data_IF_989649515111
#
_entry.id   IF_989649515111
#
_cell.length_a   1.000
_cell.length_b   1.000
_cell.length_c   1.000
_cell.angle_alpha   90.00
_cell.angle_beta   90.00
_cell.angle_gamma   90.00
#
_symmetry.space_group_name_H-M   'P 1'
#
loop_
_entity.id
_entity.type
_entity.pdbx_description
1 polymer ?
#
# COMPACT_ATOMS: atom_id res chain seq x y z
N UNK A 1 23.02 -16.73 -13.72
CA UNK A 1 22.43 -15.51 -13.30
C UNK A 1 21.19 -15.80 -12.68
N UNK A 2 21.09 -15.86 -11.50
CA UNK A 2 19.42 -15.83 -10.82
C UNK A 2 18.65 -14.53 -11.39
N UNK A 3 17.72 -14.19 -12.36
CA UNK A 3 17.07 -13.41 -12.62
C UNK A 3 15.93 -13.18 -11.73
N UNK A 4 15.94 -13.58 -10.61
CA UNK A 4 15.21 -13.57 -9.43
C UNK A 4 16.00 -13.49 -7.83
N UNK A 5 15.84 -12.42 -6.79
CA UNK A 5 15.98 -12.71 -5.59
C UNK A 5 15.28 -12.50 -4.63
N UNK A 6 15.20 -12.98 -3.57
CA UNK A 6 14.44 -12.93 -2.49
C UNK A 6 14.65 -12.19 -1.67
N UNK A 7 13.74 -11.17 -1.23
CA UNK A 7 13.79 -9.71 -0.19
C UNK A 7 12.86 -9.80 0.06
N UNK A 8 13.06 -9.10 1.40
CA UNK A 8 11.76 -8.86 2.76
C UNK A 8 11.28 -7.71 2.61
N UNK A 9 10.27 -7.25 2.68
CA UNK A 9 9.50 -5.73 2.44
C UNK A 9 10.22 -4.93 3.54
N UNK A 10 10.11 -3.85 3.11
CA UNK A 10 10.21 -2.67 4.72
C UNK A 10 9.70 -1.58 4.06
N UNK A 11 9.02 -0.58 5.13
CA UNK A 11 8.81 0.89 4.67
C UNK A 11 9.73 1.56 4.06
N UNK A 12 8.77 2.57 3.06
CA UNK A 12 9.33 3.67 2.77
C UNK A 12 10.02 4.71 3.39
N UNK A 13 10.78 5.29 3.00
CA UNK A 13 11.25 6.65 3.70
C UNK A 13 10.28 7.65 2.93
N UNK A 14 9.28 8.58 3.95
CA UNK A 14 8.67 9.67 3.38
C UNK A 14 8.86 10.47 2.01
N UNK A 15 10.40 10.44 2.13
CA UNK A 15 10.81 11.23 0.75
C UNK A 15 10.97 10.45 -0.28
N UNK A 16 10.46 9.43 -0.15
CA UNK A 16 10.38 8.13 -1.57
C UNK A 16 8.94 7.76 -2.28
N UNK A 17 8.10 8.27 -1.20
CA UNK A 17 6.61 8.03 -1.29
C UNK A 17 6.10 8.40 -2.31
N UNK A 18 4.91 7.89 -3.23
CA UNK A 18 4.38 8.29 -4.83
C UNK A 18 5.19 8.41 -5.62
N UNK A 19 6.94 7.96 -5.84
CA UNK A 19 7.73 7.93 -6.67
C UNK A 19 7.90 6.74 -7.62
N UNK A 20 6.94 5.50 -7.06
CA UNK A 20 7.20 4.06 -7.35
C UNK A 20 9.07 3.66 -7.34
N UNK A 21 9.33 4.36 -6.25
CA UNK A 21 10.96 4.04 -6.23
C UNK A 21 11.16 2.46 -5.16
N UNK A 22 11.89 1.34 -5.68
CA UNK A 22 12.20 0.75 -4.80
C UNK A 22 13.54 0.70 -4.24
N UNK A 23 14.01 0.62 -3.06
CA UNK A 23 15.35 1.09 -2.79
C UNK A 23 15.90 -0.61 -2.37
N UNK A 24 17.20 -0.91 -2.66
CA UNK A 24 17.61 -2.14 -2.66
C UNK A 24 18.98 -1.67 -2.67
N UNK A 25 19.93 -3.01 -1.95
CA UNK A 25 21.10 -2.60 -1.15
C UNK A 25 21.55 -2.77 -2.60
N UNK A 26 22.86 -2.26 -2.77
CA UNK A 26 23.71 -2.24 -4.13
C UNK A 26 24.45 -3.71 -4.08
N UNK A 27 24.71 -4.40 -3.41
CA UNK A 27 24.95 -5.74 -3.72
C UNK A 27 24.66 -6.43 -4.52
N UNK A 28 23.10 -6.36 -3.65
CA UNK A 28 21.69 -7.01 -4.40
C UNK A 28 21.76 -6.31 -5.78
N UNK A 29 21.33 -5.62 -6.15
CA UNK A 29 21.41 -4.71 -7.55
C UNK A 29 22.60 -5.18 -8.02
N UNK A 30 24.03 -5.57 -7.62
CA UNK A 30 24.62 -6.07 -8.78
C UNK A 30 24.63 -7.70 -9.10
N UNK A 31 24.55 -8.32 -7.81
CA UNK A 31 24.09 -9.57 -8.26
C UNK A 31 22.83 -10.10 -9.49
N UNK A 32 21.73 -9.02 -9.30
CA UNK A 32 20.83 -9.37 -9.87
C UNK A 32 21.10 -8.44 -12.03
N UNK A 33 21.90 -7.65 -11.37
CA UNK A 33 23.07 -7.03 -12.70
C UNK A 33 22.22 -5.62 -13.12
N UNK A 34 21.35 -5.53 -12.16
CA UNK A 34 20.30 -3.97 -12.54
C UNK A 34 21.02 -2.48 -11.68
N UNK A 35 21.10 -1.40 -12.50
CA UNK A 35 21.17 -0.12 -11.92
C UNK A 35 20.29 1.18 -11.96
N UNK A 36 20.48 2.03 -11.16
CA UNK A 36 19.86 2.88 -10.38
C UNK A 36 18.93 2.99 -11.98
N UNK A 37 17.86 3.80 -11.27
CA UNK A 37 17.15 4.25 -12.38
C UNK A 37 16.42 2.73 -13.62
N UNK A 38 16.97 1.27 -13.62
CA UNK A 38 16.21 0.75 -14.27
C UNK A 38 14.82 -0.12 -13.32
N UNK A 39 13.83 -0.25 -14.48
CA UNK A 39 12.76 -0.61 -13.59
C UNK A 39 12.79 -2.53 -13.29
N UNK A 40 12.29 -2.67 -12.45
CA UNK A 40 11.90 -4.12 -12.07
C UNK A 40 10.76 -4.01 -11.32
N UNK A 41 10.57 -5.47 -11.63
CA UNK A 41 9.23 -6.10 -10.98
C UNK A 41 9.50 -6.46 -9.77
N UNK A 42 8.64 -6.27 -8.73
CA UNK A 42 7.98 -6.73 -7.06
C UNK A 42 7.10 -7.96 -7.29
N UNK A 43 7.18 -8.95 -7.49
CA UNK A 43 6.53 -10.03 -7.27
C UNK A 43 6.05 -10.38 -5.82
N UNK A 44 4.72 -10.45 -5.59
CA UNK A 44 3.89 -10.77 -4.41
C UNK A 44 3.07 -11.66 -5.08
N UNK A 45 2.04 -11.40 -4.29
CA UNK A 45 0.34 -12.53 -4.73
C UNK A 45 0.54 -11.82 -5.94
N UNK A 46 0.32 -10.22 -6.50
CA UNK A 46 0.19 -9.34 -7.88
C UNK A 46 1.82 -9.17 -8.22
N UNK A 47 1.71 -8.64 -8.99
CA UNK A 47 3.29 -7.92 -9.57
C UNK A 47 2.95 -6.45 -9.92
N UNK A 48 3.77 -5.76 -9.65
CA UNK A 48 4.40 -4.32 -9.51
C UNK A 48 5.61 -3.97 -10.12
N UNK A 49 5.17 -2.85 -11.17
CA UNK A 49 6.66 -2.34 -11.37
C UNK A 49 6.87 -1.13 -11.01
N UNK A 50 8.14 -0.80 -10.88
CA UNK A 50 8.93 0.09 -9.51
C UNK A 50 10.08 0.32 -10.59
N UNK A 51 10.54 1.82 -9.83
CA UNK A 51 11.96 2.13 -10.64
C UNK A 51 13.39 1.61 -9.01
N UNK A 52 14.29 1.03 -9.54
CA UNK A 52 15.03 0.91 -8.35
C UNK A 52 16.09 1.74 -8.39
N UNK A 53 16.48 1.87 -6.96
CA UNK A 53 17.34 2.99 -6.89
C UNK A 53 18.07 2.58 -5.44
N UNK A 54 19.10 3.02 -5.13
CA UNK A 54 20.30 2.44 -4.01
C UNK A 54 19.79 2.53 -2.92
N UNK A 55 19.93 1.10 -1.68
CA UNK A 55 19.05 1.58 -0.81
C UNK A 55 20.09 2.33 0.65
N UNK A 56 19.44 2.62 1.82
CA UNK A 56 20.50 3.34 2.93
C UNK A 56 21.43 2.32 2.81
N UNK A 57 22.78 3.22 3.85
CA UNK A 57 23.47 2.56 4.80
C UNK A 57 23.15 1.78 5.42
N UNK A 58 21.93 2.05 6.55
CA UNK A 58 21.82 0.69 7.79
C UNK A 58 20.59 -0.06 6.92
N UNK A 59 20.64 0.00 5.59
CA UNK A 59 20.05 -1.44 5.52
C UNK A 59 21.35 -2.01 5.15
N UNK A 60 22.03 -2.13 4.16
CA UNK A 60 23.12 -2.75 4.19
C UNK A 60 23.66 -4.16 4.67
N UNK A 61 23.43 -5.04 3.96
CA UNK A 61 23.41 -6.88 4.17
C UNK A 61 22.16 -7.34 5.07
N UNK A 62 20.99 -6.30 4.86
CA UNK A 62 19.64 -6.59 5.63
C UNK A 62 18.90 -7.81 4.21
N UNK A 63 19.08 -7.78 3.32
CA UNK A 63 18.08 -8.53 2.31
C UNK A 63 16.97 -7.72 1.97
N UNK A 64 16.90 -6.46 1.88
CA UNK A 64 15.28 -5.58 2.66
C UNK A 64 15.56 -5.17 1.01
N UNK A 65 13.81 -4.92 0.64
CA UNK A 65 13.60 -3.81 -0.32
C UNK A 65 12.59 -3.09 0.79
N UNK A 66 12.87 -1.82 0.34
CA UNK A 66 11.74 -0.72 0.63
C UNK A 66 11.22 -0.08 0.01
N UNK A 67 9.34 0.00 0.21
CA UNK A 67 8.67 0.58 -0.99
C UNK A 67 7.32 0.81 -0.35
N UNK A 68 6.44 2.05 -1.29
CA UNK A 68 5.89 2.92 -0.36
C UNK A 68 4.70 1.75 -0.63
N UNK A 69 3.56 2.19 0.24
CA UNK A 69 2.09 1.69 0.10
C UNK A 69 1.72 1.52 -0.63
N UNK A 70 1.98 2.38 -1.64
CA UNK A 70 0.82 2.19 -3.14
C UNK A 70 1.57 0.75 -3.90
N UNK A 71 3.17 0.57 -3.61
CA UNK A 71 3.73 -0.33 -4.26
C UNK A 71 3.52 -1.44 -3.68
N UNK A 72 3.40 -1.71 -2.51
CA UNK A 72 2.88 -3.20 -1.34
C UNK A 72 1.32 -3.29 -2.17
N UNK A 73 0.62 -2.12 -1.69
CA UNK A 73 -1.11 -2.35 -2.24
C UNK A 73 -0.96 -3.17 -3.84
N UNK A 74 -0.11 -2.74 -4.47
CA UNK A 74 -0.26 -3.26 -5.88
C UNK A 74 0.30 -4.72 -6.11
N UNK A 75 1.34 -4.90 -5.32
CA UNK A 75 1.68 -6.07 -5.22
C UNK A 75 1.06 -7.47 -4.34
N UNK A 76 0.34 -7.02 -3.83
CA UNK A 76 -0.77 -7.41 -2.77
C UNK A 76 0.14 -8.00 -1.57
N UNK A 77 0.80 -7.39 -0.74
CA UNK A 77 2.27 -7.60 0.10
C UNK A 77 1.94 -6.54 1.18
N UNK A 78 2.44 -7.00 2.26
CA UNK A 78 2.49 -6.11 3.67
C UNK A 78 4.33 -5.91 4.07
N UNK A 79 4.51 -5.26 5.06
CA UNK A 79 5.85 -5.20 5.73
C UNK A 79 6.40 -6.28 6.06
N UNK A 80 7.49 -6.80 5.73
CA UNK A 80 8.14 -8.16 6.31
C UNK A 80 7.79 -9.19 5.47
N UNK A 81 6.70 -9.23 4.63
CA UNK A 81 6.39 -10.13 3.45
C UNK A 81 7.79 -10.38 2.85
N UNK A 82 7.65 -11.95 2.33
CA UNK A 82 8.71 -12.02 1.49
C UNK A 82 8.29 -11.91 -0.05
N UNK A 83 9.62 -11.24 -0.55
CA UNK A 83 8.82 -11.16 -2.14
C UNK A 83 10.23 -11.54 -3.13
N UNK A 84 9.66 -12.01 -4.45
CA UNK A 84 10.78 -11.78 -5.85
C UNK A 84 10.96 -10.84 -6.23
N UNK A 85 12.47 -10.09 -6.29
CA UNK A 85 13.10 -9.21 -7.24
C UNK A 85 12.89 -9.47 -8.42
N UNK A 86 12.12 -8.96 -9.77
CA UNK A 86 12.65 -9.46 -10.91
C UNK A 86 13.01 -8.27 -11.93
N UNK A 87 14.39 -8.56 -12.94
CA UNK A 87 14.69 -7.44 -13.59
C UNK A 87 13.35 -7.27 -14.89
N UNK A 88 13.59 -6.12 -14.95
CA UNK A 88 12.55 -6.04 -16.28
C UNK A 88 13.07 -4.54 -17.18
N UNK A 89 13.08 -5.13 -18.57
CA UNK A 89 13.35 -4.36 -19.79
C UNK A 89 12.28 -3.63 -20.45
N UNK A 90 11.80 -2.75 -20.00
CA UNK A 90 10.22 -2.06 -20.27
C UNK A 90 10.70 -1.41 -21.76
N UNK A 91 9.17 -1.55 -22.53
CA UNK A 91 9.41 -0.65 -23.80
C UNK A 91 8.64 1.12 -23.36
N UNK A 92 8.72 1.79 -24.53
CA UNK A 92 8.11 2.56 -24.19
C UNK A 92 6.82 2.57 -24.61
N UNK A 93 5.74 3.04 -23.44
CA UNK A 93 4.50 2.76 -23.98
C UNK A 93 3.97 3.25 -25.20
N UNK A 94 3.28 2.80 -26.12
CA UNK A 94 2.80 3.45 -27.36
C UNK A 94 1.45 4.32 -27.19
N UNK A 95 0.42 3.13 -26.28
CA UNK A 95 -0.74 3.60 -25.52
C UNK A 95 -0.87 2.97 -24.17
N UNK A 96 -1.30 4.12 -23.37
CA UNK A 96 -1.76 3.27 -22.11
C UNK A 96 -3.95 3.89 -21.78
N UNK A 97 -4.22 3.11 -21.18
CA UNK A 97 -5.90 2.92 -21.00
C UNK A 97 -5.77 3.31 -19.52
N UNK A 98 -5.98 4.24 -19.04
CA UNK A 98 -6.68 4.20 -17.25
C UNK A 98 -7.73 4.20 -17.33
N UNK A 99 -8.17 3.82 -15.94
CA UNK A 99 -9.69 4.09 -15.61
C UNK A 99 -9.55 4.89 -13.81
N UNK A 100 -10.49 5.94 -13.49
CA UNK A 100 -10.19 6.72 -12.41
C UNK A 100 -11.23 5.67 -11.26
N UNK A 101 -10.62 5.35 -9.99
CA UNK A 101 -10.98 5.22 -9.17
C UNK A 101 -12.39 5.80 -8.63
N UNK A 102 -12.63 7.11 -8.82
CA UNK A 102 -13.20 8.26 -8.15
C UNK A 102 -14.05 9.09 -9.37
N UNK A 103 -14.93 9.62 -9.42
CA UNK A 103 -15.04 10.88 -10.34
C UNK A 103 -14.60 12.12 -10.61
N UNK A 104 -13.56 11.66 -11.15
CA UNK A 104 -12.79 13.47 -11.57
C UNK A 104 -13.19 14.32 -12.57
N UNK A 105 -12.44 15.40 -12.52
CA UNK A 105 -12.91 16.31 -13.61
C UNK A 105 -11.08 16.92 -13.78
N UNK A 106 -10.70 16.08 -14.93
CA UNK A 106 -9.49 16.89 -15.12
C UNK A 106 -9.42 18.01 -15.91
N UNK A 107 -8.35 19.05 -14.78
CA UNK A 107 -8.53 20.15 -15.52
C UNK A 107 -7.39 19.94 -16.43
N UNK A 108 -7.32 20.74 -17.41
CA UNK A 108 -6.10 20.49 -18.43
C UNK A 108 -6.20 19.28 -19.54
N UNK A 109 -6.81 18.17 -19.06
CA UNK A 109 -7.37 17.13 -20.08
C UNK A 109 -5.83 16.28 -20.07
N UNK A 110 -6.21 14.61 -20.72
CA UNK A 110 -4.86 14.08 -20.59
C UNK A 110 -3.48 14.67 -20.92
N UNK A 111 -3.80 15.69 -21.60
CA UNK A 111 -2.09 16.03 -21.65
C UNK A 111 -1.43 16.74 -20.30
N UNK A 112 -2.34 16.55 -19.01
CA UNK A 112 -1.33 16.96 -18.18
C UNK A 112 -1.01 16.30 -17.12
N UNK A 113 -1.98 14.81 -17.32
CA UNK A 113 -1.44 13.52 -16.73
C UNK A 113 -0.34 13.31 -17.53
N UNK A 114 -0.41 13.20 -18.54
CA UNK A 114 0.98 12.59 -19.17
C UNK A 114 2.48 13.42 -18.50
N UNK A 115 2.48 14.53 -18.58
CA UNK A 115 3.66 15.15 -17.33
C UNK A 115 3.73 14.83 -16.01
N UNK A 116 3.05 14.49 -15.79
CA UNK A 116 3.27 13.74 -14.27
C UNK A 116 3.22 12.07 -14.04
N UNK A 117 2.83 11.74 -15.60
CA UNK A 117 3.18 10.22 -15.46
C UNK A 117 4.83 10.02 -16.53
N UNK A 118 4.57 11.16 -17.00
CA UNK A 118 5.97 10.73 -17.46
C UNK A 118 7.69 10.39 -16.83
N UNK A 119 8.29 9.06 -17.34
CA UNK A 119 9.30 8.37 -16.69
C UNK A 119 8.56 7.59 -15.48
N UNK A 120 7.48 7.24 -15.35
CA UNK A 120 6.88 6.00 -14.17
C UNK A 120 6.57 5.01 -15.12
N UNK A 121 7.37 3.84 -14.69
CA UNK A 121 6.83 2.54 -15.31
C UNK A 121 5.12 2.19 -14.68
N UNK A 122 4.81 1.51 -15.88
CA UNK A 122 3.07 0.54 -15.78
C UNK A 122 3.04 -0.65 -16.08
N UNK A 123 2.37 -1.15 -15.75
CA UNK A 123 1.88 -2.62 -15.95
C UNK A 123 0.06 -2.78 -15.84
N UNK A 124 -0.36 -3.52 -16.86
CA UNK A 124 -2.04 -3.10 -16.55
C UNK A 124 -2.41 -4.34 -14.78
N UNK A 125 -3.54 -3.45 -14.24
CA UNK A 125 -3.96 -3.88 -13.11
C UNK A 125 -3.14 -3.02 -11.70
N UNK A 126 -1.95 -1.87 -12.42
CA UNK A 126 -1.28 -1.52 -11.33
C UNK A 126 -2.14 0.26 -11.15
N UNK A 127 -2.22 0.28 -9.79
CA UNK A 127 -3.05 1.64 -9.53
C UNK A 127 -1.88 2.28 -9.21
N UNK A 128 -2.50 3.48 -9.53
CA UNK A 128 -1.43 4.88 -10.05
C UNK A 128 -2.00 6.36 -9.01
N UNK A 129 -1.02 6.35 -8.12
CA UNK A 129 -1.70 7.45 -7.45
C UNK A 129 -0.65 8.60 -7.91
N UNK A 130 -1.16 9.89 -8.46
CA UNK A 130 -0.76 11.17 -8.94
C UNK A 130 -1.11 12.17 -8.17
N UNK A 131 -0.29 12.65 -7.63
CA UNK A 131 0.00 14.09 -6.73
C UNK A 131 -0.37 15.21 -7.49
N UNK A 132 -1.63 15.61 -7.67
CA UNK A 132 -1.79 17.09 -7.78
C UNK A 132 -2.02 18.48 -7.30
N UNK A 133 -2.23 19.25 -7.73
CA UNK A 133 -1.98 20.45 -6.80
C UNK A 133 -3.04 21.13 -5.40
N UNK A 134 -4.33 20.33 -5.87
CA UNK A 134 -5.43 20.07 -5.02
C UNK A 134 -5.77 18.68 -4.55
N UNK A 135 -5.75 17.47 -4.79
CA UNK A 135 -6.01 16.05 -4.43
C UNK A 135 -5.44 15.27 -4.96
N UNK A 136 -4.69 14.16 -4.54
CA UNK A 136 -4.13 13.33 -5.12
C UNK A 136 -5.38 12.46 -6.17
N UNK A 137 -5.08 12.21 -7.55
CA UNK A 137 -6.22 11.54 -7.98
C UNK A 137 -5.39 9.37 -8.22
N UNK A 138 -6.32 8.95 -8.36
CA UNK A 138 -6.12 7.80 -8.04
C UNK A 138 -6.76 6.83 -9.66
N UNK A 139 -5.97 5.89 -10.49
CA UNK A 139 -6.14 5.39 -11.19
C UNK A 139 -6.14 3.74 -11.56
N UNK A 140 -6.59 3.13 -12.10
CA UNK A 140 -6.19 1.49 -12.57
C UNK A 140 -5.20 1.79 -14.21
N UNK A 141 -4.60 0.88 -14.21
CA UNK A 141 -4.24 0.73 -15.36
C UNK A 141 -4.81 -0.48 -15.89
N UNK A 142 -5.80 -0.18 -17.27
CA UNK A 142 -6.88 -1.54 -17.66
C UNK A 142 -5.74 -1.95 -18.90
N UNK A 143 -4.71 -1.12 -19.59
CA UNK A 143 -3.90 -2.35 -20.48
C UNK A 143 -2.98 -1.54 -21.13
N UNK A 144 -2.02 -1.71 -21.83
CA UNK A 144 -0.65 -1.13 -21.88
C UNK A 144 -0.40 -1.61 -23.35
N UNK A 145 -0.02 -0.98 -24.18
CA UNK A 145 0.96 -1.44 -25.32
C UNK A 145 2.14 -0.81 -25.82
N UNK A 146 3.14 -1.64 -25.80
CA UNK A 146 3.15 -3.50 -25.72
C UNK A 146 2.51 -3.62 -24.27
N UNK A 147 1.82 -5.31 -24.24
CA UNK A 147 1.39 -6.12 -22.83
C UNK A 147 2.51 -6.32 -22.15
N UNK A 148 3.37 -5.51 -21.99
CA UNK A 148 4.16 -5.80 -20.92
C UNK A 148 4.23 -4.52 -19.81
N UNK A 149 5.20 -4.97 -18.62
CA UNK A 149 5.81 -3.67 -18.54
C UNK A 149 6.29 -2.55 -19.35
N UNK A 150 5.89 -1.10 -18.86
CA UNK A 150 6.17 0.32 -20.13
C UNK A 150 6.37 1.72 -19.02
N UNK A 151 7.30 1.81 -20.32
CA UNK A 151 7.71 3.28 -19.39
C UNK A 151 6.42 4.54 -19.86
N UNK A 152 6.02 4.98 -19.18
CA UNK A 152 5.18 6.27 -19.93
C UNK A 152 6.19 7.07 -20.55
N UNK A 153 5.58 8.06 -21.31
CA UNK A 153 6.71 9.04 -21.95
C UNK A 153 5.74 9.84 -22.58
N UNK A 154 6.49 11.35 -23.20
CA UNK A 154 5.30 11.94 -23.55
C UNK A 154 4.45 11.38 -25.24
N UNK A 155 5.34 10.65 -25.70
CA UNK A 155 4.84 10.11 -26.81
C UNK A 155 3.60 9.06 -26.74
N UNK A 156 3.80 8.77 -25.34
CA UNK A 156 2.54 7.88 -25.05
C UNK A 156 0.78 8.39 -25.65
N UNK A 157 0.16 7.79 -26.13
CA UNK A 157 -1.08 8.01 -26.27
C UNK A 157 -1.59 7.57 -24.82
N UNK A 158 -1.66 8.64 -23.94
CA UNK A 158 -3.10 8.41 -22.62
C UNK A 158 -4.27 8.35 -22.76
N UNK A 159 -4.83 7.34 -22.82
CA UNK A 159 -6.20 7.55 -22.76
C UNK A 159 -7.47 7.12 -21.20
N UNK A 160 -8.07 7.77 -20.68
CA UNK A 160 -8.70 7.83 -19.59
C UNK A 160 -10.24 8.01 -20.11
N UNK A 161 -10.48 6.77 -19.01
CA UNK A 161 -11.61 6.44 -19.25
C UNK A 161 -12.99 7.04 -18.59
N UNK A 162 -13.91 7.32 -18.97
CA UNK A 162 -15.30 7.95 -18.29
C UNK A 162 -15.67 6.94 -17.22
N UNK A 163 -15.80 6.04 -17.60
CA UNK A 163 -16.73 4.79 -16.53
C UNK A 163 -15.22 5.05 -15.44
N UNK A 164 -15.99 4.95 -13.98
CA UNK A 164 -14.95 4.57 -12.60
C UNK A 164 -15.28 3.60 -12.36
N UNK A 165 -13.94 2.76 -12.46
CA UNK A 165 -14.08 1.76 -11.88
C UNK A 165 -14.21 1.62 -10.27
N UNK A 166 -15.95 0.86 -9.89
CA UNK A 166 -15.75 0.36 -8.73
C UNK A 166 -14.87 -0.83 -8.23
N UNK A 167 -14.21 -0.65 -8.14
CA UNK A 167 -12.73 -1.61 -7.12
C UNK A 167 -13.80 -1.68 -6.01
N UNK A 168 -14.36 -2.87 -5.50
CA UNK A 168 -14.79 -3.68 -4.80
C UNK A 168 -13.47 -3.93 -3.62
N UNK A 169 -12.02 -3.39 -4.23
CA UNK A 169 -11.22 -3.91 -2.52
C UNK A 169 -10.76 -2.42 -2.88
N UNK A 170 -11.13 -1.30 -3.49
CA UNK A 170 -10.93 0.22 -3.22
C UNK A 170 -11.88 0.95 -2.12
N UNK A 171 -12.73 -0.11 -1.46
CA UNK A 171 -13.26 0.53 0.06
C UNK A 171 -11.93 0.76 0.91
N UNK A 172 -11.41 1.30 0.91
CA UNK A 172 -10.85 2.60 1.73
C UNK A 172 -9.59 3.06 1.45
N UNK A 173 -9.82 4.58 1.27
CA UNK A 173 -8.36 5.76 1.22
C UNK A 173 -7.20 4.73 1.64
N UNK A 174 -6.34 3.81 1.03
CA UNK A 174 -5.42 3.56 1.29
C UNK A 174 -4.16 4.23 2.10
N UNK A 175 -4.98 4.27 3.25
CA UNK A 175 -3.94 5.51 4.21
C UNK A 175 -3.16 3.89 4.91
N UNK A 176 -1.93 4.98 4.33
CA UNK A 176 -0.86 4.20 5.18
C UNK A 176 0.41 4.44 6.22
N UNK A 177 1.01 4.12 6.69
CA UNK A 177 2.22 4.64 8.07
C UNK A 177 2.37 6.00 7.33
N UNK A 178 2.51 5.90 6.22
CA UNK A 178 3.10 7.16 5.65
C UNK A 178 2.60 8.40 5.31
N UNK A 179 1.28 8.31 5.26
CA UNK A 179 0.42 9.17 4.99
C UNK A 179 0.09 9.92 6.53
N UNK A 180 0.72 9.54 7.36
CA UNK A 180 0.43 9.83 8.84
C UNK A 180 1.90 10.60 9.49
N UNK A 181 1.91 11.84 9.48
CA UNK A 181 2.93 12.50 9.99
C UNK A 181 2.63 13.24 11.82
N UNK A 182 4.14 13.11 12.29
CA UNK A 182 4.29 13.45 13.44
C UNK A 182 3.95 12.54 14.48
N UNK A 183 3.57 11.16 14.05
CA UNK A 183 2.97 10.21 15.48
C UNK A 183 3.88 8.91 14.87
N UNK A 184 5.20 8.72 14.49
CA UNK A 184 6.26 7.95 14.17
C UNK A 184 6.43 6.76 15.29
N UNK A 185 6.47 7.64 16.48
CA UNK A 185 6.18 6.83 18.08
C UNK A 185 4.96 6.20 18.12
N UNK A 186 4.10 6.65 18.24
CA UNK A 186 2.75 5.99 18.60
C UNK A 186 2.45 5.00 17.14
N UNK A 187 2.87 5.34 15.91
CA UNK A 187 2.75 3.94 15.01
C UNK A 187 3.60 2.50 15.74
N UNK A 188 4.76 3.10 16.00
CA UNK A 188 6.06 2.09 16.13
C UNK A 188 5.64 0.79 17.34
N UNK A 189 4.58 2.03 18.66
CA UNK A 189 3.95 1.43 19.74
C UNK A 189 2.97 0.53 18.95
N UNK A 190 2.24 0.82 18.24
CA UNK A 190 0.93 -0.07 17.53
C UNK A 190 1.12 -1.36 16.63
N UNK A 191 2.27 -1.04 16.03
CA UNK A 191 3.19 -2.12 14.90
C UNK A 191 3.36 -3.06 15.76
N UNK A 192 4.21 -2.67 16.97
CA UNK A 192 4.40 -4.31 18.06
C UNK A 192 3.54 -4.29 18.78
N UNK A 193 2.20 -4.07 18.78
CA UNK A 193 1.02 -4.02 19.76
C UNK A 193 -0.02 -4.73 18.81
N UNK A 194 -0.06 -5.09 17.63
CA UNK A 194 -1.19 -5.51 16.73
C UNK A 194 -0.09 -6.21 15.55
N UNK A 195 0.21 -5.42 14.99
CA UNK A 195 0.78 -6.14 13.85
C UNK A 195 2.34 -7.18 13.86
N UNK A 196 2.79 -7.12 14.92
CA UNK A 196 3.67 -8.41 15.34
C UNK A 196 2.85 -9.16 16.21
N UNK A 197 1.99 -9.79 16.48
CA UNK A 197 1.48 -10.59 16.63
C UNK A 197 0.76 -11.77 15.50
N UNK A 198 0.47 -10.45 14.70
CA UNK A 198 -1.07 -10.71 13.34
C UNK A 198 0.31 -12.00 12.70
N UNK A 199 1.18 -11.30 12.09
CA UNK A 199 2.37 -11.52 11.41
C UNK A 199 3.35 -12.69 11.62
N UNK A 200 4.08 -12.39 12.98
CA UNK A 200 4.69 -13.34 13.26
C UNK A 200 4.53 -13.65 14.90
N UNK A 201 3.16 -14.90 14.77
CA UNK A 201 2.47 -15.57 15.91
C UNK A 201 3.68 -16.52 16.63
N UNK A 202 4.16 -17.40 15.95
CA UNK A 202 5.23 -17.55 16.44
C UNK A 202 6.18 -17.19 17.45
N UNK A 203 6.87 -15.96 17.29
CA UNK A 203 7.13 -15.40 18.25
C UNK A 203 7.07 -14.96 19.77
N UNK A 204 5.72 -14.92 19.75
CA UNK A 204 4.90 -14.95 20.79
C UNK A 204 4.41 -16.37 21.79
N UNK A 205 4.26 -17.82 20.55
CA UNK A 205 4.38 -19.08 21.12
C UNK A 205 5.98 -19.15 21.47
N UNK A 206 6.65 -18.84 21.24
CA UNK A 206 8.13 -19.23 21.88
C UNK A 206 8.36 -18.75 22.95
N UNK A 207 8.36 -17.55 23.28
CA UNK A 207 8.39 -16.45 24.38
C UNK A 207 7.26 -16.75 25.42
N UNK A 208 6.34 -17.94 25.08
CA UNK A 208 5.38 -17.96 26.19
C UNK A 208 4.44 -16.87 26.68
N UNK A 209 4.69 -15.40 25.72
CA UNK A 209 3.73 -14.82 26.00
C UNK A 209 2.42 -14.49 25.33
N UNK A 210 1.56 -13.83 25.79
CA UNK A 210 0.07 -13.67 25.16
C UNK A 210 0.35 -12.72 24.80
N UNK A 211 -0.47 -12.07 23.13
CA UNK A 211 -0.22 -10.73 22.63
C UNK A 211 -1.68 -10.01 23.62
N UNK A 212 -1.47 -8.36 23.28
CA UNK A 212 -2.22 -7.83 23.73
C UNK A 212 -3.31 -8.13 22.81
N UNK A 213 -4.60 -7.61 23.44
CA UNK A 213 -5.93 -8.26 23.29
C UNK A 213 -6.76 -6.78 22.81
N UNK A 214 -6.25 -5.66 23.34
CA UNK A 214 -7.13 -4.21 23.23
C UNK A 214 -5.58 -3.23 23.04
N UNK A 215 -6.00 -2.19 22.43
CA UNK A 215 -4.99 -0.76 22.45
C UNK A 215 -5.80 0.37 22.67
N UNK A 216 -5.80 1.31 23.84
CA UNK A 216 -6.30 2.14 23.85
C UNK A 216 -5.64 3.75 23.42
N UNK A 217 -5.99 4.16 22.27
CA UNK A 217 -5.96 5.49 22.21
C UNK A 217 -6.59 6.69 22.81
N UNK A 218 -5.31 8.01 23.45
CA UNK A 218 -6.27 8.90 24.12
C UNK A 218 -5.63 10.19 23.05
N UNK A 219 -6.04 11.16 23.85
CA UNK A 219 -5.49 12.41 23.89
C UNK A 219 -6.43 13.76 22.97
N UNK A 220 -6.21 14.99 22.24
CA UNK A 220 -7.47 15.45 21.64
C UNK A 220 -8.03 15.19 20.75
N UNK A 221 -9.11 15.60 20.33
CA UNK A 221 -9.95 15.56 18.72
C UNK A 221 -8.81 15.73 17.93
N UNK A 222 -8.75 15.40 16.45
CA UNK A 222 -8.34 15.89 15.12
C UNK A 222 -6.95 15.43 15.59
N UNK A 223 -6.20 14.87 16.15
CA UNK A 223 -4.30 14.32 16.52
C UNK A 223 -4.56 12.83 15.99
N UNK A 224 -5.33 12.56 14.77
CA UNK A 224 -4.90 11.20 13.67
C UNK A 224 -5.10 9.43 14.31
N UNK A 225 -6.36 9.68 15.40
CA UNK A 225 -6.27 8.36 16.33
C UNK A 225 -7.18 7.23 15.24
N UNK A 226 -8.06 7.90 14.74
CA UNK A 226 -9.20 6.88 13.71
C UNK A 226 -7.68 6.54 12.33
N UNK A 227 -7.50 7.41 12.01
CA UNK A 227 -6.09 7.44 11.02
C UNK A 227 -5.22 6.20 10.76
N UNK A 228 -4.61 6.53 12.04
CA UNK A 228 -3.78 4.93 12.37
C UNK A 228 -4.58 3.60 12.39
N UNK A 229 -5.56 3.86 13.51
CA UNK A 229 -6.28 2.69 13.27
C UNK A 229 -6.40 2.25 11.80
N UNK A 230 -6.93 2.49 10.72
CA UNK A 230 -7.24 2.44 9.62
C UNK A 230 -5.81 2.59 8.89
N UNK A 231 -5.11 2.88 9.11
CA UNK A 231 -3.36 2.75 8.61
C UNK A 231 -2.92 1.11 9.08
N UNK A 232 -3.00 0.85 9.85
CA UNK A 232 -2.52 -0.83 10.99
C UNK A 232 -3.64 -1.56 10.07
N UNK A 233 -4.86 -1.35 9.92
CA UNK A 233 -5.39 -2.39 9.13
C UNK A 233 -5.40 -2.53 7.74
N UNK A 234 -5.13 -1.45 7.43
CA UNK A 234 -4.45 -1.85 5.56
C UNK A 234 -3.14 -2.38 5.37
N UNK A 235 -2.76 -1.82 6.56
CA UNK A 235 -1.29 -2.50 6.29
C UNK A 235 -0.78 -4.11 6.96
N UNK A 236 -1.50 -4.47 7.57
CA UNK A 236 -1.92 -5.73 7.80
C UNK A 236 -3.03 -6.95 7.35
N UNK A 237 -3.87 -6.28 6.25
CA UNK A 237 -4.55 -6.91 4.86
C UNK A 237 -5.89 -7.57 6.25
N UNK A 238 -6.07 -6.89 7.18
CA UNK A 238 -6.94 -7.65 8.37
C UNK A 238 -8.70 -6.48 7.86
N UNK A 239 -9.54 -7.06 8.24
CA UNK A 239 -10.91 -6.43 8.33
C UNK A 239 -10.93 -5.60 9.30
N UNK A 240 -11.28 -4.31 9.14
CA UNK A 240 -11.55 -2.94 9.75
C UNK A 240 -13.35 -2.45 9.83
N UNK A 241 -13.35 -2.88 11.08
CA UNK A 241 -15.29 -2.56 11.75
C UNK A 241 -14.94 -1.43 12.34
N UNK A 242 -15.47 -0.35 12.27
CA UNK A 242 -15.39 0.82 12.89
C UNK A 242 -16.74 0.69 13.70
N UNK A 243 -17.15 1.31 14.70
CA UNK A 243 -18.10 1.50 15.81
C UNK A 243 -18.20 2.74 15.93
N UNK A 244 -19.18 3.72 16.02
CA UNK A 244 -18.90 4.95 16.77
C UNK A 244 -20.23 4.87 17.86
N UNK A 245 -19.54 5.76 18.83
CA UNK A 245 -20.44 5.71 20.24
C UNK A 245 -21.93 6.00 19.70
N UNK A 246 -22.31 6.96 18.99
CA UNK A 246 -23.20 7.52 18.65
C UNK A 246 -24.31 6.13 17.86
N UNK A 247 -23.76 5.27 17.39
CA UNK A 247 -23.96 3.69 16.76
C UNK A 247 -24.78 3.29 17.88
N UNK A 248 -23.71 2.94 19.11
CA UNK A 248 -24.37 2.05 20.05
C UNK A 248 -25.81 2.63 20.81
N UNK A 249 -25.64 4.12 20.97
CA UNK A 249 -26.74 4.69 21.64
C UNK A 249 -27.77 4.81 20.91
N UNK A 250 -28.54 3.52 21.04
CA UNK A 250 -29.99 3.23 21.02
C UNK A 250 -31.34 3.99 21.23
N UNK A 251 -32.10 4.26 21.19
CA UNK A 251 -33.27 4.74 22.38
C UNK A 251 -34.26 3.34 22.82
N UNK A 252 -33.64 2.33 22.45
CA UNK A 252 -34.38 0.96 22.72
C UNK A 252 -33.24 0.15 23.51
N UNK A 253 -33.79 -0.38 24.72
CA UNK A 253 -33.36 -1.06 25.64
C UNK A 253 -32.75 -2.45 25.23
N UNK A 254 -31.31 -3.09 24.91
CA UNK A 254 -31.03 -4.49 24.43
C UNK A 254 -30.86 -4.57 23.57
N UNK A 255 -31.38 -3.66 22.33
CA UNK A 255 -30.76 -3.72 20.91
C UNK A 255 -29.26 -3.31 20.62
N UNK A 256 -28.72 -2.18 21.24
CA UNK A 256 -27.51 -1.80 21.29
C UNK A 256 -26.22 -3.16 21.52
N UNK A 257 -26.79 -3.94 22.81
CA UNK A 257 -25.64 -4.96 23.21
C UNK A 257 -25.83 -6.23 22.11
N UNK A 258 -27.08 -6.67 21.90
CA UNK A 258 -27.40 -7.45 20.55
C UNK A 258 -26.38 -7.29 19.22
N UNK A 259 -26.58 -6.17 18.72
CA UNK A 259 -25.85 -5.57 17.85
C UNK A 259 -24.22 -5.76 17.90
N UNK A 260 -23.81 -5.50 19.09
CA UNK A 260 -22.22 -5.47 19.65
C UNK A 260 -21.97 -6.78 19.51
N UNK A 261 -22.70 -7.35 20.05
CA UNK A 261 -22.39 -9.29 20.02
C UNK A 261 -22.29 -9.02 18.72
N UNK A 262 -23.70 -9.38 17.93
CA UNK A 262 -23.60 -9.68 16.43
C UNK A 262 -22.03 -9.29 15.65
N UNK A 263 -21.62 -7.68 15.98
CA UNK A 263 -20.40 -7.45 14.78
C UNK A 263 -19.19 -8.66 15.44
N UNK A 264 -19.06 -8.51 17.03
CA UNK A 264 -17.52 -9.55 17.36
C UNK A 264 -18.07 -10.57 16.95
N UNK A 265 -19.24 -11.55 16.66
CA UNK A 265 -18.99 -12.60 16.23
C UNK A 265 -18.65 -12.84 14.87
N UNK A 266 -19.43 -11.60 13.89
CA UNK A 266 -18.63 -11.79 12.59
C UNK A 266 -17.49 -11.20 12.88
N UNK A 267 -17.10 -10.34 13.30
CA UNK A 267 -15.92 -10.53 13.55
C UNK A 267 -14.44 -11.27 13.42
N UNK A 268 -14.92 -12.21 14.45
CA UNK A 268 -14.37 -13.61 15.34
C UNK A 268 -14.53 -14.37 13.60
N UNK A 269 -15.53 -14.64 12.93
CA UNK A 269 -15.37 -15.25 11.80
C UNK A 269 -14.54 -15.15 10.51
N UNK A 270 -14.58 -13.79 10.41
CA UNK A 270 -13.44 -13.37 9.49
C UNK A 270 -12.38 -13.02 9.76
N UNK A 271 -11.49 -13.30 11.03
CA UNK A 271 -10.69 -12.62 11.54
C UNK A 271 -9.54 -13.39 10.55
N UNK A 272 -8.67 -12.30 9.95
CA UNK A 272 -7.90 -11.10 11.15
C UNK A 272 -8.64 -9.77 10.58
N UNK A 273 -9.39 -9.74 12.29
CA UNK A 273 -10.05 -8.19 12.02
C UNK A 273 -9.94 -7.21 13.08
N UNK A 274 -9.93 -6.27 12.78
CA UNK A 274 -9.72 -5.27 13.98
C UNK A 274 -10.91 -4.45 14.04
N UNK A 275 -11.31 -4.52 15.54
CA UNK A 275 -12.42 -3.69 15.62
C UNK A 275 -12.39 -2.36 16.62
N UNK A 276 -12.30 -1.06 15.64
CA UNK A 276 -12.41 -0.07 16.49
C UNK A 276 -13.70 0.70 16.81
N UNK A 277 -13.30 1.31 18.27
CA UNK A 277 -14.72 1.79 18.41
C UNK A 277 -14.41 3.37 19.03
#
# INVERSE_FOLDING_TARGET
MNDRIMLRVAEAHHRDVGRDIARIDRDIMEQIGILSGDVVMVVGKEKACVIAAPGYPEDQGMDLIRIDGSIRANARVGIDDKIYLQKSTPQVAKRVVLAPTEQIRLVGGPQYLIRLLEGRPVTKGQRLRVETVSNPLSFIVISTQPQSPVIVSRTTSLVVKEEVIEDIEVRQTHLTYEDIGGLRREIGLIREMIELPLRHPELFEKLGIEPPKGVMLHGPPGTGKTMIAKAVANETDANFVSISGPEIMSKFYGESEKHIREIFEEAEKSAPTIIFI
#
